data_IF_520385118544
#
_entry.id   IF_520385118544
#
_cell.length_a   1.000
_cell.length_b   1.000
_cell.length_c   1.000
_cell.angle_alpha   90.00
_cell.angle_beta   90.00
_cell.angle_gamma   90.00
#
_symmetry.space_group_name_H-M   'P 1'
#
loop_
_entity.id
_entity.type
_entity.pdbx_description
1 polymer ?
#
# COMPACT_ATOMS: atom_id res chain seq x y z
N UNK A 1 2.79 -6.61 -23.35
CA UNK A 1 1.97 -5.72 -23.46
C UNK A 1 1.75 -4.33 -24.08
N UNK A 2 0.94 -3.36 -24.43
CA UNK A 2 1.11 -2.71 -25.77
C UNK A 2 1.96 -1.41 -25.78
N UNK A 3 2.60 -1.38 -26.77
CA UNK A 3 4.01 -0.77 -26.83
C UNK A 3 3.91 0.70 -26.50
N UNK A 4 3.26 1.42 -25.37
CA UNK A 4 3.40 2.42 -24.63
C UNK A 4 4.52 2.92 -23.89
N UNK A 5 4.74 3.84 -23.65
CA UNK A 5 5.96 4.43 -23.16
C UNK A 5 5.63 4.93 -22.07
N UNK A 6 6.42 4.20 -20.50
CA UNK A 6 6.14 4.69 -18.77
C UNK A 6 6.62 5.64 -18.55
N UNK A 7 6.56 6.63 -18.07
CA UNK A 7 7.13 7.42 -17.03
C UNK A 7 7.04 6.91 -15.64
N UNK A 8 8.07 7.16 -15.22
CA UNK A 8 8.57 6.59 -13.70
C UNK A 8 8.91 7.81 -12.66
N UNK A 9 8.21 8.11 -11.94
CA UNK A 9 8.52 8.89 -10.66
C UNK A 9 9.60 8.14 -9.61
N UNK A 10 10.40 9.09 -9.20
CA UNK A 10 10.98 8.16 -8.40
C UNK A 10 11.08 8.91 -7.16
N UNK A 11 10.65 7.78 -5.95
CA UNK A 11 9.87 8.29 -4.59
C UNK A 11 10.97 9.08 -3.76
N UNK A 12 11.44 10.20 -3.31
CA UNK A 12 12.26 10.76 -2.30
C UNK A 12 12.64 9.54 -1.25
N UNK A 13 12.12 8.86 -0.81
CA UNK A 13 12.36 7.98 0.33
C UNK A 13 13.27 7.27 -0.78
N UNK A 14 12.59 6.36 -1.97
CA UNK A 14 13.53 5.38 -2.99
C UNK A 14 14.57 5.96 -3.03
N UNK A 15 14.69 6.97 -3.29
CA UNK A 15 16.14 7.76 -3.99
C UNK A 15 17.55 7.69 -2.58
N UNK A 16 16.46 8.02 -1.44
CA UNK A 16 17.37 8.45 -0.43
C UNK A 16 18.17 6.72 0.52
N UNK A 17 16.88 6.16 0.28
CA UNK A 17 17.01 4.34 0.57
C UNK A 17 18.14 3.20 -0.65
N UNK A 18 18.10 4.22 -1.62
CA UNK A 18 19.18 3.26 -3.24
C UNK A 18 18.33 2.34 -3.23
N UNK A 19 16.86 2.51 -3.25
CA UNK A 19 15.64 1.09 -3.70
C UNK A 19 15.27 1.42 -5.28
N UNK A 20 15.86 2.46 -5.63
CA UNK A 20 15.53 2.53 -7.48
C UNK A 20 16.10 1.34 -8.03
N UNK A 21 17.30 1.28 -7.55
CA UNK A 21 18.32 0.23 -8.56
C UNK A 21 17.27 -0.96 -8.60
N UNK A 22 16.38 -1.17 -7.60
CA UNK A 22 15.14 -2.37 -7.51
C UNK A 22 14.08 -2.61 -8.49
N UNK A 23 13.39 -0.97 -8.63
CA UNK A 23 12.10 -0.94 -9.34
C UNK A 23 12.95 -1.11 -10.80
N UNK A 24 14.31 -0.31 -11.14
CA UNK A 24 14.74 -0.20 -12.28
C UNK A 24 14.82 -2.09 -13.01
N UNK A 25 15.35 -2.86 -12.26
CA UNK A 25 15.57 -4.04 -12.27
C UNK A 25 13.93 -4.84 -12.35
N UNK A 26 12.99 -4.41 -11.78
CA UNK A 26 11.71 -4.99 -12.08
C UNK A 26 11.14 -4.55 -13.21
N UNK A 27 11.04 -3.42 -13.73
CA UNK A 27 10.85 -3.03 -14.89
C UNK A 27 11.61 -3.66 -16.12
N UNK A 28 13.00 -3.63 -16.20
CA UNK A 28 13.47 -4.82 -17.29
C UNK A 28 13.04 -6.02 -17.38
N UNK A 29 12.66 -6.60 -16.35
CA UNK A 29 12.23 -8.02 -16.69
C UNK A 29 11.07 -8.05 -17.16
N UNK A 30 10.33 -7.05 -17.21
CA UNK A 30 8.62 -6.71 -18.35
C UNK A 30 9.76 -7.05 -19.90
N UNK A 31 9.05 -7.77 -21.08
CA UNK A 31 9.80 -8.18 -22.40
C UNK A 31 8.95 -6.93 -22.84
N UNK A 32 9.64 -6.41 -23.61
CA UNK A 32 9.43 -5.02 -24.68
C UNK A 32 9.09 -3.77 -23.62
N UNK A 33 9.36 -4.12 -22.92
CA UNK A 33 8.80 -2.86 -21.95
C UNK A 33 9.66 -1.72 -21.96
N UNK A 34 9.14 -0.86 -22.64
CA UNK A 34 10.06 0.95 -22.71
C UNK A 34 9.15 1.32 -21.05
N UNK A 35 10.35 2.15 -20.64
CA UNK A 35 10.50 3.29 -19.47
C UNK A 35 11.49 4.16 -19.88
N UNK A 36 11.11 5.34 -19.03
CA UNK A 36 12.03 6.51 -19.04
C UNK A 36 11.66 7.29 -17.19
N UNK A 37 12.65 7.35 -16.75
CA UNK A 37 12.83 8.06 -15.36
C UNK A 37 12.56 9.59 -15.70
N UNK A 38 11.37 10.19 -14.81
CA UNK A 38 11.25 11.20 -14.28
C UNK A 38 12.23 11.67 -13.97
N UNK A 39 13.56 12.58 -14.43
CA UNK A 39 14.79 13.26 -13.68
C UNK A 39 13.83 15.02 -13.08
N UNK A 40 13.23 14.71 -11.85
CA UNK A 40 12.48 15.12 -10.78
C UNK A 40 12.59 14.48 -9.31
N UNK A 41 13.23 15.45 -8.17
CA UNK A 41 13.77 15.52 -6.82
C UNK A 41 12.23 15.23 -5.98
N UNK A 42 11.03 15.43 -5.83
CA UNK A 42 10.29 15.32 -4.82
C UNK A 42 9.03 15.64 -5.51
N UNK A 43 7.70 15.26 -5.19
CA UNK A 43 6.52 15.35 -5.19
C UNK A 43 5.89 17.17 -4.55
N UNK A 44 7.02 17.23 -4.20
CA UNK A 44 6.83 18.79 -3.03
C UNK A 44 5.47 18.37 -1.66
N UNK A 45 4.88 16.97 -1.92
CA UNK A 45 4.31 16.52 -0.19
C UNK A 45 5.07 15.57 0.55
N UNK A 46 5.33 16.32 1.10
CA UNK A 46 6.00 16.03 2.83
C UNK A 46 5.22 14.65 3.29
N UNK A 47 4.56 14.22 2.62
CA UNK A 47 3.35 13.32 3.78
C UNK A 47 2.46 13.63 4.00
N UNK A 48 2.17 13.95 5.11
CA UNK A 48 0.91 14.06 6.01
C UNK A 48 0.93 15.85 6.13
N UNK A 49 2.17 16.18 6.69
CA UNK A 49 2.60 17.48 7.05
C UNK A 49 1.83 18.44 5.87
N UNK A 50 2.07 17.84 4.86
CA UNK A 50 1.51 18.23 3.75
C UNK A 50 -0.45 18.76 3.54
N UNK A 51 -0.55 18.37 3.99
CA UNK A 51 -2.32 18.17 4.61
C UNK A 51 -3.06 19.36 5.64
N UNK A 52 -2.09 19.42 6.06
CA UNK A 52 -2.20 20.36 7.36
C UNK A 52 -2.35 21.58 6.70
N UNK A 53 -3.29 22.49 7.12
CA UNK A 53 -3.99 23.71 6.76
C UNK A 53 -3.21 25.01 6.42
N UNK A 54 -1.78 25.25 7.66
CA UNK A 54 -0.95 26.02 7.74
C UNK A 54 0.10 25.61 6.70
N UNK A 55 -0.02 23.81 6.44
CA UNK A 55 1.31 23.79 5.40
C UNK A 55 1.07 23.08 3.82
N UNK A 56 -0.48 23.61 3.88
CA UNK A 56 -0.78 22.91 2.05
C UNK A 56 -0.11 23.77 1.14
N UNK A 57 0.51 25.45 1.44
CA UNK A 57 1.13 26.11 0.33
C UNK A 57 2.15 25.70 0.51
N UNK A 58 2.89 25.14 1.40
CA UNK A 58 4.05 24.30 1.06
C UNK A 58 4.37 23.64 0.22
N UNK A 59 3.07 22.43 0.21
CA UNK A 59 3.13 21.38 -0.75
C UNK A 59 2.92 21.86 -1.95
N UNK A 60 1.77 22.60 -2.04
CA UNK A 60 1.87 23.19 -3.46
C UNK A 60 2.53 24.25 -4.19
N UNK A 61 3.69 23.94 -3.92
CA UNK A 61 4.92 24.87 -4.32
C UNK A 61 5.64 25.12 -5.78
N UNK A 62 5.98 25.79 -6.28
CA UNK A 62 6.62 25.68 -7.56
C UNK A 62 8.03 24.10 -7.67
N UNK A 63 8.16 23.55 -6.37
CA UNK A 63 8.67 22.46 -6.55
C UNK A 63 7.74 21.34 -6.77
N UNK A 64 6.69 21.51 -7.80
CA UNK A 64 6.13 20.32 -8.75
C UNK A 64 6.13 21.11 -10.02
N UNK A 65 6.36 21.63 -10.65
CA UNK A 65 6.25 22.60 -11.85
C UNK A 65 7.27 21.62 -12.90
N UNK A 66 8.63 21.07 -12.51
CA UNK A 66 9.55 20.12 -13.50
C UNK A 66 8.55 18.48 -13.62
N UNK A 67 7.66 18.14 -12.65
CA UNK A 67 7.05 16.61 -12.53
C UNK A 67 6.10 16.89 -13.08
N UNK A 68 5.15 18.21 -13.01
CA UNK A 68 4.16 18.41 -13.98
C UNK A 68 4.71 18.53 -15.20
N UNK A 69 5.01 19.70 -15.77
CA UNK A 69 5.95 19.35 -17.27
C UNK A 69 6.60 17.95 -17.65
N UNK A 70 6.92 17.56 -17.24
CA UNK A 70 7.36 16.32 -17.79
C UNK A 70 5.91 15.29 -18.19
N UNK A 71 5.31 15.66 -17.19
CA UNK A 71 3.95 14.44 -17.27
C UNK A 71 3.03 15.04 -18.49
N UNK A 72 2.80 16.67 -18.10
CA UNK A 72 2.52 17.49 -19.54
C UNK A 72 2.57 16.62 -20.71
N UNK A 73 4.10 16.83 -21.08
CA UNK A 73 5.10 16.30 -22.33
C UNK A 73 4.57 15.02 -23.51
N UNK A 74 4.06 14.13 -22.08
CA UNK A 74 3.91 12.80 -22.99
C UNK A 74 2.36 12.53 -22.19
N UNK A 75 1.20 12.35 -22.72
CA UNK A 75 -0.24 12.22 -22.41
C UNK A 75 -0.39 10.95 -22.89
N UNK A 76 0.12 10.66 -23.67
CA UNK A 76 -0.21 8.97 -23.81
C UNK A 76 0.59 8.02 -23.26
N UNK A 77 1.35 8.26 -22.47
CA UNK A 77 2.34 7.43 -21.29
C UNK A 77 1.53 7.03 -20.46
N UNK A 78 1.98 6.07 -20.16
CA UNK A 78 1.71 5.48 -18.52
C UNK A 78 2.68 5.99 -17.43
N UNK A 79 2.01 6.19 -15.99
CA UNK A 79 2.55 6.97 -15.48
C UNK A 79 2.64 5.85 -13.86
N UNK A 80 4.29 5.29 -13.26
CA UNK A 80 4.05 5.45 -12.58
C UNK A 80 4.84 5.86 -11.31
N UNK A 81 4.00 5.96 -10.42
CA UNK A 81 4.44 6.70 -8.79
C UNK A 81 3.98 5.82 -7.51
N UNK A 82 5.45 4.93 -7.05
CA UNK A 82 4.91 4.42 -5.87
C UNK A 82 4.22 4.88 -4.61
N UNK A 83 4.74 6.34 -4.21
CA UNK A 83 3.97 7.01 -3.11
C UNK A 83 2.79 7.58 -3.32
N UNK A 84 2.17 6.85 -2.21
CA UNK A 84 0.72 7.64 -2.29
C UNK A 84 0.53 9.16 -2.69
N UNK A 85 0.95 9.96 -1.94
CA UNK A 85 1.30 11.02 -1.48
C UNK A 85 1.39 11.90 -2.65
N UNK A 86 2.69 11.36 -3.96
CA UNK A 86 3.07 11.72 -5.14
C UNK A 86 1.61 11.41 -6.01
N UNK A 87 1.58 10.11 -6.23
CA UNK A 87 0.13 10.21 -6.72
C UNK A 87 -1.07 10.95 -6.96
N UNK A 88 -1.52 11.21 -5.31
CA UNK A 88 -2.55 12.67 -4.75
C UNK A 88 -2.60 13.89 -5.35
N UNK A 89 -0.98 14.06 -5.30
CA UNK A 89 -0.48 15.77 -5.78
C UNK A 89 -0.68 15.24 -7.28
N UNK A 90 -0.06 14.63 -8.37
CA UNK A 90 -0.11 14.69 -9.32
C UNK A 90 -1.66 14.76 -9.44
N UNK A 91 -3.00 13.66 -9.21
CA UNK A 91 -4.17 13.57 -9.37
C UNK A 91 -5.02 15.33 -9.29
N UNK A 92 -4.11 16.11 -8.09
CA UNK A 92 -4.41 17.37 -7.71
C UNK A 92 -4.51 18.23 -8.73
N UNK A 93 -3.41 18.30 -9.65
CA UNK A 93 -2.68 18.86 -10.47
C UNK A 93 -3.27 17.92 -11.70
N UNK A 94 -4.28 17.50 -11.66
CA UNK A 94 -5.46 16.91 -13.15
C UNK A 94 -4.18 15.75 -14.09
N UNK A 95 -3.83 14.93 -13.44
CA UNK A 95 -2.93 13.68 -13.91
C UNK A 95 -3.53 12.53 -13.39
N UNK A 96 -4.71 11.73 -14.04
CA UNK A 96 -5.48 10.86 -13.28
C UNK A 96 -4.68 9.57 -13.85
N UNK A 97 -3.40 9.78 -14.85
CA UNK A 97 -2.67 7.89 -15.07
C UNK A 97 -2.12 7.66 -14.01
N UNK A 98 -1.32 8.53 -13.04
CA UNK A 98 -0.57 7.57 -11.96
C UNK A 98 -1.06 6.43 -11.31
N UNK A 99 -0.45 5.39 -11.37
CA UNK A 99 -0.44 3.87 -10.53
C UNK A 99 0.64 3.21 -9.61
N UNK A 100 0.51 3.04 -8.91
CA UNK A 100 1.48 2.03 -8.14
C UNK A 100 1.99 0.82 -9.17
N UNK A 101 3.54 0.88 -9.20
CA UNK A 101 3.95 -0.53 -9.59
C UNK A 101 3.45 -1.21 -9.83
N UNK A 102 2.86 -2.06 -8.29
CA UNK A 102 2.04 -3.48 -8.39
C UNK A 102 0.68 -3.48 -9.43
N UNK A 103 0.29 -2.06 -9.69
CA UNK A 103 -0.70 -2.43 -10.61
C UNK A 103 -0.44 -2.21 -12.29
N UNK A 104 0.82 -1.85 -12.65
CA UNK A 104 1.34 -1.85 -13.48
C UNK A 104 1.72 -3.48 -14.07
N UNK A 105 2.38 -4.20 -12.70
CA UNK A 105 2.59 -5.79 -13.10
C UNK A 105 1.95 -6.41 -12.51
N UNK A 106 0.53 -6.10 -12.30
CA UNK A 106 -0.55 -7.44 -12.63
C UNK A 106 -0.55 -7.93 -13.68
N UNK A 107 -0.32 -8.79 -13.95
CA UNK A 107 -0.46 -10.39 -14.65
C UNK A 107 -2.12 -10.61 -14.77
N UNK A 108 -2.71 -10.72 -15.27
CA UNK A 108 -3.79 -11.20 -15.21
C UNK A 108 -3.93 -13.41 -14.80
N UNK A 109 -4.11 -13.71 -13.42
CA UNK A 109 -4.14 -14.75 -13.05
C UNK A 109 -3.91 -16.11 -13.70
N UNK A 110 -4.69 -15.60 -15.57
CA UNK A 110 -4.94 -16.78 -16.38
C UNK A 110 -3.35 -16.69 -17.34
N UNK A 111 -2.59 -16.11 -17.09
CA UNK A 111 -1.77 -16.18 -17.93
C UNK A 111 -0.34 -16.06 -17.53
N UNK A 112 -0.08 -16.19 -16.00
CA UNK A 112 1.01 -17.03 -15.25
C UNK A 112 1.40 -18.49 -15.19
N UNK A 113 2.37 -18.68 -16.30
CA UNK A 113 2.86 -19.87 -16.35
C UNK A 113 3.90 -20.04 -15.30
N UNK A 114 3.93 -20.06 -13.74
CA UNK A 114 5.12 -20.26 -13.15
C UNK A 114 6.67 -20.97 -13.25
N UNK A 115 7.69 -19.99 -13.03
CA UNK A 115 8.70 -20.70 -12.95
C UNK A 115 9.22 -21.58 -12.24
N UNK A 116 8.27 -21.01 -10.95
CA UNK A 116 8.59 -21.94 -9.34
C UNK A 116 7.99 -23.41 -9.88
N UNK A 117 8.66 -24.35 -10.71
CA UNK A 117 8.37 -25.92 -10.20
C UNK A 117 8.45 -26.17 -8.71
N UNK A 118 7.33 -26.00 -7.84
CA UNK A 118 7.35 -27.01 -6.93
C UNK A 118 5.71 -26.64 -6.68
N UNK A 119 4.84 -27.46 -7.03
CA UNK A 119 3.69 -28.06 -6.89
C UNK A 119 2.91 -27.63 -6.01
N UNK A 120 2.47 -26.52 -6.44
CA UNK A 120 1.37 -25.92 -5.76
C UNK A 120 0.15 -24.94 -7.01
N UNK A 121 -0.31 -26.38 -8.01
CA UNK A 121 -0.83 -25.84 -9.20
C UNK A 121 -2.20 -25.00 -8.44
N UNK A 122 -2.61 -23.97 -8.42
CA UNK A 122 -3.59 -23.41 -7.94
C UNK A 122 -3.70 -21.41 -7.75
N UNK A 123 -3.63 -21.35 -8.83
CA UNK A 123 -4.42 -19.55 -9.12
C UNK A 123 -5.94 -19.95 -9.33
N UNK A 124 -6.43 -20.63 -8.35
CA UNK A 124 -7.76 -20.46 -8.13
C UNK A 124 -7.66 -18.97 -7.27
N UNK A 125 -8.35 -17.92 -7.92
CA UNK A 125 -8.62 -16.82 -6.75
C UNK A 125 -8.69 -17.46 -5.28
N UNK A 126 -8.04 -16.99 -4.62
CA UNK A 126 -8.23 -17.21 -3.13
C UNK A 126 -9.31 -16.85 -2.60
N UNK A 127 -10.40 -17.51 -2.42
CA UNK A 127 -11.26 -17.92 -1.92
C UNK A 127 -10.75 -17.23 -0.51
N UNK A 128 -10.97 -16.64 0.49
CA UNK A 128 -11.28 -16.13 1.28
C UNK A 128 -10.61 -17.48 2.40
N UNK A 129 -9.31 -17.76 2.80
CA UNK A 129 -8.84 -18.48 3.69
C UNK A 129 -9.56 -19.08 4.31
N UNK A 130 -10.80 -19.67 4.48
CA UNK A 130 -11.84 -20.39 5.45
C UNK A 130 -10.71 -21.12 6.23
N UNK A 131 -9.47 -20.12 6.69
CA UNK A 131 -9.05 -21.14 8.03
C UNK A 131 -10.53 -21.25 8.97
N UNK A 132 -11.62 -22.01 8.98
CA UNK A 132 -12.09 -22.45 9.96
C UNK A 132 -12.58 -21.17 10.69
N UNK A 133 -13.83 -20.83 10.33
CA UNK A 133 -14.93 -19.85 11.41
C UNK A 133 -15.04 -20.23 12.63
N UNK A 134 -13.88 -20.72 13.11
CA UNK A 134 -14.02 -20.60 14.63
C UNK A 134 -14.81 -19.36 14.96
N UNK A 135 -16.29 -19.27 15.28
CA UNK A 135 -17.05 -18.10 15.23
C UNK A 135 -16.61 -17.62 16.54
N UNK A 136 -15.72 -16.70 16.63
CA UNK A 136 -15.04 -15.85 17.87
C UNK A 136 -16.55 -14.88 17.95
N UNK A 137 -16.81 -15.68 19.25
CA UNK A 137 -17.99 -14.17 19.84
C UNK A 137 -16.99 -13.76 20.66
N UNK A 138 -17.40 -12.27 20.31
CA UNK A 138 -17.15 -10.98 21.30
C UNK A 138 -18.48 -10.97 22.14
N UNK A 139 -17.64 -11.38 23.62
CA UNK A 139 -18.77 -10.54 24.90
C UNK A 139 -19.03 -8.65 24.34
N UNK A 140 -20.47 -8.33 25.06
CA UNK A 140 -21.19 -7.18 24.86
C UNK A 140 -20.24 -6.45 25.35
N UNK A 141 -19.83 -6.38 26.82
CA UNK A 141 -18.57 -5.59 27.08
C UNK A 141 -17.63 -5.64 26.65
N UNK A 142 -16.92 -6.60 25.92
CA UNK A 142 -15.60 -6.66 25.79
C UNK A 142 -15.76 -5.62 24.41
N UNK A 143 -16.72 -5.30 23.68
CA UNK A 143 -17.05 -4.94 22.17
C UNK A 143 -17.23 -3.39 22.74
N UNK A 144 -17.52 -3.13 24.13
CA UNK A 144 -18.52 -1.96 24.38
C UNK A 144 -16.65 -0.71 24.70
N UNK A 145 -15.83 -1.84 25.59
CA UNK A 145 -14.67 -1.23 25.32
C UNK A 145 -13.57 -0.89 23.93
N UNK A 146 -13.57 -1.93 23.09
CA UNK A 146 -12.79 -2.21 22.38
C UNK A 146 -13.56 -0.27 21.40
N UNK A 147 -14.90 -0.31 21.15
CA UNK A 147 -15.20 0.63 20.52
C UNK A 147 -15.28 2.12 21.32
N UNK A 148 -14.55 2.15 22.31
CA UNK A 148 -13.80 3.33 23.37
C UNK A 148 -12.42 3.87 22.55
N UNK A 149 -11.74 2.72 22.37
CA UNK A 149 -10.94 2.87 21.54
C UNK A 149 -10.85 3.88 20.09
N UNK A 150 -9.92 5.15 19.97
CA UNK A 150 -9.79 5.71 18.70
C UNK A 150 -9.99 4.74 17.83
N UNK A 151 -11.10 5.33 16.77
CA UNK A 151 -11.63 5.07 15.13
C UNK A 151 -10.43 4.01 14.22
N UNK A 152 -9.20 4.99 14.54
CA UNK A 152 -7.76 4.68 13.57
C UNK A 152 -7.34 3.62 14.37
N UNK A 153 -7.61 3.00 15.42
CA UNK A 153 -6.81 1.76 16.35
C UNK A 153 -7.57 0.82 16.86
N UNK A 154 -9.43 0.56 16.49
CA UNK A 154 -9.89 0.03 16.61
C UNK A 154 -9.59 -1.40 15.89
N UNK A 155 -9.52 -1.58 14.35
CA UNK A 155 -9.47 -2.29 13.49
C UNK A 155 -8.01 -3.11 13.96
N UNK A 156 -7.42 -2.52 14.36
CA UNK A 156 -5.69 -3.03 14.80
C UNK A 156 -5.68 -3.65 16.08
N UNK A 157 -6.95 -3.01 17.00
CA UNK A 157 -6.72 -3.70 18.12
C UNK A 157 -7.89 -4.93 18.21
N UNK A 158 -8.80 -5.30 17.78
CA UNK A 158 -9.93 -5.84 16.89
C UNK A 158 -9.10 -7.23 16.54
N UNK A 159 -8.49 -6.89 15.11
CA UNK A 159 -7.18 -8.10 14.43
C UNK A 159 -6.36 -9.01 15.85
N UNK A 160 -5.69 -8.12 16.42
CA UNK A 160 -5.01 -8.66 17.40
C UNK A 160 -5.43 -9.72 18.16
N UNK A 161 -6.89 -8.85 19.47
CA UNK A 161 -7.46 -10.34 19.77
C UNK A 161 -7.91 -11.03 19.24
N UNK A 162 -8.61 -11.24 18.05
CA UNK A 162 -9.33 -11.90 17.60
C UNK A 162 -7.97 -13.31 16.88
N UNK A 163 -6.51 -12.47 16.81
CA UNK A 163 -5.55 -13.66 16.33
C UNK A 163 -5.23 -14.10 17.45
N UNK A 164 -4.95 -13.39 18.95
CA UNK A 164 -4.46 -13.94 20.19
C UNK A 164 -5.20 -14.98 20.28
N UNK A 165 -6.64 -14.81 20.24
CA UNK A 165 -7.90 -15.98 20.86
C UNK A 165 -7.66 -17.07 20.11
N UNK A 166 -7.40 -17.03 18.45
CA UNK A 166 -6.75 -17.74 17.40
C UNK A 166 -5.68 -18.77 18.11
N UNK A 167 -4.62 -18.57 17.98
CA UNK A 167 -3.32 -18.48 18.84
C UNK A 167 -3.67 -19.08 19.63
N UNK A 168 -4.53 -19.04 20.53
CA UNK A 168 -4.46 -19.59 22.20
C UNK A 168 -5.79 -20.62 22.90
N UNK A 169 -6.51 -20.59 21.28
CA UNK A 169 -8.01 -22.05 21.16
C UNK A 169 -8.71 -20.99 21.83
N UNK A 170 -8.70 -20.29 21.85
CA UNK A 170 -10.19 -19.46 22.72
C UNK A 170 -11.34 -19.09 22.05
N UNK A 171 -12.03 -19.31 22.21
CA UNK A 171 -13.59 -19.41 20.74
C UNK A 171 -14.38 -18.00 21.76
N UNK A 172 -14.20 -17.64 22.47
CA UNK A 172 -15.09 -16.14 23.33
C UNK A 172 -13.78 -15.11 24.04
N UNK A 173 -13.94 -14.02 23.25
CA UNK A 173 -13.27 -12.79 23.99
C UNK A 173 -14.35 -12.38 25.18
N UNK A 174 -13.76 -12.16 26.03
CA UNK A 174 -14.27 -11.84 27.41
C UNK A 174 -13.01 -10.71 27.56
N UNK A 175 -13.59 -9.61 28.45
CA UNK A 175 -13.20 -8.79 29.39
C UNK A 175 -11.53 -9.24 29.96
N UNK A 176 -11.79 -10.39 30.74
CA UNK A 176 -10.42 -11.04 31.23
C UNK A 176 -9.24 -10.85 30.26
N UNK A 177 -9.87 -11.73 28.95
CA UNK A 177 -8.99 -12.10 28.04
C UNK A 177 -8.26 -11.17 27.64
N UNK A 178 -9.14 -9.91 26.84
CA UNK A 178 -8.75 -8.25 26.74
C UNK A 178 -7.53 -8.76 27.31
N UNK A 179 -7.56 -8.03 29.13
CA UNK A 179 -6.81 -7.73 30.08
C UNK A 179 -5.37 -8.70 30.02
N UNK A 180 -5.62 -9.77 29.68
CA UNK A 180 -4.44 -10.76 30.17
C UNK A 180 -3.76 -10.74 28.51
N UNK A 181 -4.21 -10.62 27.69
CA UNK A 181 -3.47 -10.32 26.52
C UNK A 181 -2.56 -8.69 26.90
N UNK A 182 -3.71 -7.39 27.20
CA UNK A 182 -2.33 -6.35 27.57
C UNK A 182 -1.84 -6.35 28.35
N UNK A 183 -1.80 -7.38 29.40
CA UNK A 183 -0.93 -7.57 30.40
C UNK A 183 0.74 -8.04 30.01
N UNK A 184 0.45 -9.23 28.91
CA UNK A 184 1.57 -9.90 28.23
C UNK A 184 2.20 -8.85 27.49
N UNK A 185 1.78 -7.66 26.97
CA UNK A 185 2.40 -6.75 26.17
C UNK A 185 3.08 -5.89 26.68
N UNK A 186 2.51 -5.20 28.19
CA UNK A 186 2.91 -3.92 29.26
C UNK A 186 3.93 -4.63 29.52
N UNK A 187 4.69 -6.10 29.82
CA UNK A 187 6.04 -6.37 30.40
C UNK A 187 6.20 -6.12 31.59
N UNK A 188 5.13 -6.40 32.70
CA UNK A 188 4.98 -6.44 33.85
C UNK A 188 5.04 -7.51 34.47
#
# INVERSE_FOLDING_TARGET
>A
MPDVETLVHSHCHQKAGGAMKAVHRVLKLIPGHRFSMIEYGCCGMAGTFSLESEHQAIGAAPANQGLMSSLKADREARVVANGYFCRQQMRAHGDQRPRHLARLLRVPCREMVSPFKSGRNNCQRSEEVNMSNAEIQWDSEALTRLERAPVFIRKMARNKVEKAALDQGVKQITVEFMERIKQQETGK
#
